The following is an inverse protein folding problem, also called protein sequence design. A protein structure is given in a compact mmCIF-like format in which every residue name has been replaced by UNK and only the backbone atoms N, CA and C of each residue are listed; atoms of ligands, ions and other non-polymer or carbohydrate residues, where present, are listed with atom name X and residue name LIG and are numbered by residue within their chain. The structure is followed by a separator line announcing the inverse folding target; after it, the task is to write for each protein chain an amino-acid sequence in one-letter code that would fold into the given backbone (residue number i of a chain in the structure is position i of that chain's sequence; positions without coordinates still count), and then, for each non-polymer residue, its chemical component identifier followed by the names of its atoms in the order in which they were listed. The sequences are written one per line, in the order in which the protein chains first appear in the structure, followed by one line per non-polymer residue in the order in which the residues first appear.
data_IF_480210307355
#
_entry.id   IF_480210307355
#
_cell.length_a   1.000
_cell.length_b   1.000
_cell.length_c   1.000
_cell.angle_alpha   90.00
_cell.angle_beta   90.00
_cell.angle_gamma   90.00
#
_symmetry.space_group_name_H-M   'P 1'
#
loop_
_entity.id
_entity.type
_entity.pdbx_description
1 polymer ?
#
# COMPACT_ATOMS: atom_id res chain seq x y z
N UNK A 1 -7.29 0.15 9.87
CA UNK A 1 -7.50 1.31 10.99
C UNK A 1 -9.09 1.23 11.96
N UNK A 2 -9.13 0.15 12.45
CA UNK A 2 -10.16 -0.12 13.82
C UNK A 2 -10.26 0.94 14.82
N UNK A 3 -8.90 1.44 15.40
CA UNK A 3 -8.74 1.54 16.42
C UNK A 3 -8.83 3.20 16.31
N UNK A 4 -9.13 3.76 14.93
CA UNK A 4 -8.98 5.27 15.13
C UNK A 4 -10.45 5.83 15.79
N UNK A 5 -10.36 7.30 15.77
CA UNK A 5 -11.99 7.99 15.86
C UNK A 5 -12.62 7.92 14.62
N UNK A 6 -14.01 8.07 13.95
CA UNK A 6 -14.87 7.83 13.34
C UNK A 6 -14.55 9.06 12.10
N UNK A 7 -13.81 10.28 12.84
CA UNK A 7 -13.63 11.44 11.60
C UNK A 7 -12.37 10.68 11.06
N UNK A 8 -11.28 10.78 11.67
CA UNK A 8 -9.71 9.69 11.28
C UNK A 8 -10.28 8.91 9.82
N UNK A 9 -11.09 8.11 10.70
CA UNK A 9 -11.59 6.77 9.09
C UNK A 9 -12.06 7.38 8.39
N UNK A 10 -13.14 8.68 8.71
CA UNK A 10 -13.53 9.41 7.01
C UNK A 10 -12.85 10.16 6.55
N UNK A 11 -12.11 10.82 6.79
CA UNK A 11 -10.64 11.92 6.27
C UNK A 11 -9.42 10.56 4.96
N UNK A 12 -9.40 9.89 6.00
CA UNK A 12 -8.38 8.75 5.03
C UNK A 12 -9.31 7.99 4.35
N UNK A 13 -10.50 7.77 4.51
CA UNK A 13 -11.11 7.11 3.59
C UNK A 13 -11.40 8.11 2.31
N UNK A 14 -11.57 9.29 2.24
CA UNK A 14 -11.25 10.17 1.28
C UNK A 14 -10.19 10.06 0.67
N UNK A 15 -8.71 10.12 1.90
CA UNK A 15 -7.94 10.03 0.70
C UNK A 15 -7.35 9.42 0.12
N UNK A 16 -7.41 7.68 0.87
CA UNK A 16 -7.36 6.38 0.19
C UNK A 16 -8.07 6.38 -1.56
N UNK A 17 -9.82 6.79 -1.67
CA UNK A 17 -10.23 6.98 -2.70
C UNK A 17 -9.80 8.22 -3.46
N UNK A 18 -9.15 9.16 -3.26
CA UNK A 18 -8.71 9.77 -4.19
C UNK A 18 -7.39 9.19 -4.88
N UNK A 19 -6.51 8.27 -4.31
CA UNK A 19 -5.61 7.39 -4.81
C UNK A 19 -5.53 6.38 -5.45
N UNK A 20 -6.60 5.51 -5.54
CA UNK A 20 -7.59 4.63 -6.04
C UNK A 20 -8.13 5.28 -7.02
N UNK A 21 -8.54 6.39 -7.44
CA UNK A 21 -9.13 6.78 -8.34
C UNK A 21 -7.98 7.61 -9.23
N UNK A 22 -6.87 7.62 -9.00
CA UNK A 22 -6.08 8.08 -9.59
C UNK A 22 -5.11 7.05 -10.51
N UNK A 23 -5.09 5.73 -9.77
CA UNK A 23 -4.89 4.36 -10.21
C UNK A 23 -5.04 3.94 -11.53
N UNK A 24 -6.40 4.46 -11.35
CA UNK A 24 -7.70 4.40 -12.67
C UNK A 24 -7.27 5.07 -14.44
N UNK A 25 -6.60 6.19 -13.87
CA UNK A 25 -6.50 7.50 -14.60
C UNK A 25 -5.49 6.38 -16.07
N UNK A 26 -5.61 7.27 -16.94
CA UNK A 26 -4.99 7.40 -18.43
C UNK A 26 -4.33 8.42 -18.88
N UNK A 27 -4.15 9.22 -18.27
CA UNK A 27 -4.16 10.97 -18.81
C UNK A 27 -2.28 10.94 -18.51
N UNK A 28 -2.10 11.41 -19.30
CA UNK A 28 -0.31 11.80 -18.81
C UNK A 28 -0.03 12.91 -18.53
N UNK A 29 0.69 12.60 -17.12
CA UNK A 29 0.91 13.74 -16.26
C UNK A 29 1.48 15.23 -16.47
N UNK A 30 2.68 14.41 -17.61
CA UNK A 30 4.07 15.17 -18.50
C UNK A 30 3.40 17.00 -18.31
N UNK A 31 2.48 17.14 -19.22
CA UNK A 31 2.17 18.79 -19.28
C UNK A 31 1.70 19.62 -18.16
N UNK A 32 1.32 18.54 -17.41
CA UNK A 32 0.29 19.05 -16.04
C UNK A 32 1.47 19.17 -14.58
N UNK A 33 2.94 18.65 -14.98
CA UNK A 33 3.78 18.89 -14.15
C UNK A 33 5.13 19.84 -14.40
N UNK A 34 5.06 20.09 -15.60
CA UNK A 34 6.04 21.05 -15.82
C UNK A 34 6.70 22.51 -15.17
N UNK A 35 5.22 22.82 -14.40
CA UNK A 35 5.23 23.53 -13.68
C UNK A 35 5.09 23.54 -12.18
N UNK A 36 4.91 22.52 -11.55
CA UNK A 36 4.73 21.37 -10.06
C UNK A 36 5.50 22.09 -9.43
N UNK A 37 6.63 22.37 -9.27
CA UNK A 37 7.49 22.92 -8.29
C UNK A 37 7.50 24.50 -8.31
N UNK A 38 7.60 25.30 -8.59
CA UNK A 38 7.32 26.45 -9.30
C UNK A 38 5.57 27.15 -8.56
N UNK A 39 4.61 26.00 -9.30
CA UNK A 39 3.69 26.29 -8.57
C UNK A 39 3.25 26.49 -6.86
N UNK A 40 4.36 24.63 -6.40
CA UNK A 40 4.42 24.40 -5.06
C UNK A 40 5.12 25.44 -4.38
N UNK A 41 6.01 26.27 -4.81
CA UNK A 41 6.95 26.98 -3.93
C UNK A 41 6.25 28.63 -3.21
N UNK A 42 5.69 28.98 -5.05
CA UNK A 42 4.59 30.51 -4.41
C UNK A 42 3.41 30.05 -4.16
N UNK A 43 3.13 28.89 -3.15
CA UNK A 43 1.10 28.49 -3.02
C UNK A 43 0.57 28.49 -3.96
N UNK A 44 0.40 28.60 -5.61
CA UNK A 44 -0.29 28.22 -6.34
C UNK A 44 -0.95 27.33 -6.54
N UNK A 45 -2.32 27.10 -7.22
CA UNK A 45 -2.70 25.86 -7.27
C UNK A 45 -1.80 25.32 -8.51
N UNK A 46 -1.95 23.70 -8.11
CA UNK A 46 -1.72 23.03 -8.98
C UNK A 46 -2.47 22.59 -10.02
N UNK A 47 -1.30 22.21 -11.69
CA UNK A 47 -1.80 22.38 -12.95
C UNK A 47 -2.67 21.28 -13.15
N UNK A 48 -1.83 19.93 -12.44
CA UNK A 48 -2.79 18.85 -12.24
C UNK A 48 -4.45 18.66 -11.24
N UNK A 49 -5.09 18.61 -11.95
CA UNK A 49 -6.41 18.37 -11.38
C UNK A 49 -6.67 17.48 -9.86
N UNK A 50 -6.15 16.21 -10.24
CA UNK A 50 -5.68 15.43 -9.03
C UNK A 50 -5.09 16.36 -7.61
N UNK A 51 -4.03 16.76 -8.27
CA UNK A 51 -2.75 17.55 -6.97
C UNK A 51 -3.88 18.33 -6.15
N UNK A 52 -4.87 19.71 -7.35
CA UNK A 52 -5.51 20.08 -6.56
C UNK A 52 -6.39 19.56 -5.31
N UNK A 53 -7.14 18.86 -5.90
CA UNK A 53 -7.86 18.36 -4.89
C UNK A 53 -7.65 17.91 -4.06
N UNK A 54 -6.20 16.81 -3.97
CA UNK A 54 -5.76 15.89 -2.99
C UNK A 54 -5.26 17.20 -1.72
N UNK A 55 -4.34 17.87 -2.26
CA UNK A 55 -3.78 18.82 -1.68
C UNK A 55 -4.63 19.89 -0.75
N UNK A 56 -5.75 20.18 -1.02
CA UNK A 56 -7.17 21.10 -0.63
C UNK A 56 -7.84 20.04 0.31
N UNK A 57 -7.58 18.59 0.63
CA UNK A 57 -8.34 17.66 1.43
C UNK A 57 -7.38 17.66 2.55
N UNK A 58 -5.85 17.50 2.11
CA UNK A 58 -5.06 17.17 3.00
C UNK A 58 -4.22 17.82 4.15
N UNK A 59 -4.63 18.87 4.79
CA UNK A 59 -5.40 18.99 5.75
C UNK A 59 -6.17 18.59 6.49
N UNK A 60 -7.35 18.22 6.28
CA UNK A 60 -8.53 17.29 7.00
C UNK A 60 -7.84 16.09 7.81
N UNK A 61 -6.92 15.30 7.08
CA UNK A 61 -6.13 14.27 7.24
C UNK A 61 -4.43 14.48 8.36
N UNK A 62 -4.10 15.00 7.91
CA UNK A 62 -2.95 16.06 8.57
C UNK A 62 -2.84 16.41 9.88
N UNK A 63 -4.24 16.85 9.76
CA UNK A 63 -4.44 17.40 11.45
C UNK A 63 -4.73 16.20 12.80
N UNK A 64 -4.92 15.00 12.09
CA UNK A 64 -4.63 13.62 12.59
C UNK A 64 -3.11 13.45 13.46
N UNK A 65 -2.27 14.26 12.85
CA UNK A 65 -1.17 13.51 12.74
C UNK A 65 -0.14 14.54 13.98
N UNK A 66 0.78 13.80 13.81
CA UNK A 66 2.71 14.73 14.23
C UNK A 66 3.07 14.84 13.26
N UNK A 67 4.11 16.19 13.24
CA UNK A 67 5.00 16.18 11.91
C UNK A 67 5.56 15.22 11.45
N UNK A 68 6.12 14.33 12.23
CA UNK A 68 7.02 13.06 11.27
C UNK A 68 5.96 12.05 10.56
N UNK A 69 4.92 11.84 11.47
CA UNK A 69 3.79 10.86 10.32
C UNK A 69 3.08 12.14 9.74
N UNK A 70 2.80 13.10 9.47
CA UNK A 70 2.52 14.03 8.93
C UNK A 70 3.57 14.27 7.40
N UNK A 71 4.63 13.93 7.43
CA UNK A 71 5.47 13.80 6.79
C UNK A 71 5.34 12.85 5.88
N UNK A 72 5.72 11.46 6.58
CA UNK A 72 5.37 10.25 5.66
C UNK A 72 4.08 10.00 5.08
N UNK A 73 2.90 10.40 4.87
CA UNK A 73 1.84 10.45 4.24
C UNK A 73 1.86 11.53 3.11
N UNK A 74 3.00 12.90 2.92
CA UNK A 74 2.79 13.46 2.16
C UNK A 74 3.76 12.83 1.10
N UNK A 75 5.21 12.68 1.52
CA UNK A 75 6.09 11.50 0.79
C UNK A 75 5.60 10.93 0.30
N UNK A 76 5.02 9.71 0.64
CA UNK A 76 4.28 8.18 0.49
C UNK A 76 3.22 8.46 -1.01
N UNK A 77 2.27 9.69 -0.47
CA UNK A 77 1.70 10.23 -1.63
C UNK A 77 2.00 11.05 -2.57
N UNK A 78 3.19 11.80 -2.95
CA UNK A 78 4.09 12.39 -3.59
C UNK A 78 4.63 11.02 -4.48
N UNK A 79 5.29 9.77 -3.57
CA UNK A 79 5.69 8.63 -4.43
C UNK A 79 4.58 8.05 -5.54
N UNK A 80 3.53 7.87 -4.70
CA UNK A 80 2.18 7.10 -5.63
C UNK A 80 1.56 7.92 -6.55
N UNK A 81 2.04 9.58 -6.93
CA UNK A 81 1.65 10.09 -7.91
C UNK A 81 2.73 9.48 -9.30
N UNK A 82 3.94 9.46 -9.14
CA UNK A 82 5.14 8.54 -9.61
C UNK A 82 4.98 7.64 -10.09
N UNK A 83 4.22 6.45 -9.47
CA UNK A 83 4.00 5.15 -9.24
C UNK A 83 3.05 4.90 -10.39
N UNK A 84 2.15 5.68 -10.50
CA UNK A 84 0.87 5.90 -11.50
C UNK A 84 1.58 6.04 -12.56
N UNK A 85 2.01 7.23 -12.97
CA UNK A 85 2.98 7.70 -14.09
C UNK A 85 3.71 6.93 -14.38
N UNK A 86 4.35 6.22 -14.08
CA UNK A 86 5.22 5.06 -14.53
C UNK A 86 4.93 3.95 -14.86
N UNK A 87 3.44 3.65 -14.35
CA UNK A 87 2.53 2.45 -15.02
C UNK A 87 1.74 2.41 -16.35
N UNK A 88 1.81 3.81 -16.72
CA UNK A 88 1.31 4.40 -17.96
C UNK A 88 1.88 3.38 -19.05
N UNK A 89 3.58 3.57 -18.79
CA UNK A 89 3.77 2.89 -19.70
C UNK A 89 4.00 1.25 -20.03
N UNK A 90 3.33 0.44 -19.33
CA UNK A 90 2.77 -0.87 -19.50
C UNK A 90 4.34 -1.06 -19.15
N UNK A 91 5.20 -1.35 -18.58
CA UNK A 91 6.81 -1.23 -18.55
C UNK A 91 6.99 -2.73 -17.03
N UNK A 92 7.56 -3.88 -17.54
CA UNK A 92 7.66 -4.38 -16.26
C UNK A 92 9.13 -4.83 -15.78
N UNK A 93 10.16 -3.81 -16.64
CA UNK A 93 11.12 -4.05 -16.60
C UNK A 93 11.92 -4.43 -17.52
N UNK A 94 13.53 -4.55 -17.62
CA UNK A 94 14.10 -5.02 -18.64
C UNK A 94 14.61 -6.29 -17.88
N UNK A 95 15.03 -7.18 -18.82
CA UNK A 95 15.95 -8.69 -18.57
C UNK A 95 17.14 -8.05 -17.72
N UNK A 96 17.64 -8.82 -16.64
CA UNK A 96 18.31 -8.53 -15.67
C UNK A 96 18.29 -7.30 -14.48
N UNK A 97 17.08 -6.49 -14.90
CA UNK A 97 17.14 -5.38 -13.98
C UNK A 97 16.40 -5.52 -12.46
N UNK A 98 17.29 -6.53 -11.51
CA UNK A 98 16.64 -7.26 -10.50
C UNK A 98 16.30 -6.27 -9.23
N UNK A 99 16.34 -4.89 -9.13
CA UNK A 99 16.03 -3.71 -8.14
C UNK A 99 14.59 -3.19 -8.98
N UNK A 100 14.18 -3.08 -10.10
CA UNK A 100 12.98 -2.52 -10.79
C UNK A 100 11.61 -3.40 -9.80
N UNK A 101 11.17 -4.32 -10.05
CA UNK A 101 10.14 -4.77 -9.36
C UNK A 101 9.81 -4.34 -7.91
N UNK A 102 10.56 -4.71 -6.75
CA UNK A 102 11.10 -3.54 -5.79
C UNK A 102 11.17 -2.01 -5.56
N UNK A 103 11.55 -1.53 -6.48
CA UNK A 103 11.34 -0.04 -6.52
C UNK A 103 10.35 -0.11 -6.81
N UNK A 104 9.86 -0.57 -8.29
CA UNK A 104 7.69 0.34 -8.40
C UNK A 104 7.17 -0.02 -7.43
N UNK A 105 7.35 -1.30 -6.85
CA UNK A 105 6.18 -1.31 -5.67
C UNK A 105 6.26 -1.15 -4.73
N UNK A 106 7.36 -0.37 -4.15
CA UNK A 106 7.33 0.79 -3.21
C UNK A 106 6.85 2.11 -3.10
N UNK A 107 7.27 2.38 -5.30
CA UNK A 107 6.23 3.54 -5.19
C UNK A 107 5.15 3.88 -5.74
N UNK A 108 4.45 2.89 -5.95
CA UNK A 108 2.91 2.81 -6.30
C UNK A 108 2.11 2.11 -4.85
N UNK A 109 3.19 1.87 -4.16
CA UNK A 109 2.78 1.16 -2.46
C UNK A 109 1.82 1.40 -0.90
N UNK A 110 2.07 2.62 -1.17
CA UNK A 110 1.62 3.86 -0.38
C UNK A 110 1.91 3.36 1.37
N UNK A 111 3.18 2.68 1.25
CA UNK A 111 3.26 1.78 2.21
C UNK A 111 3.79 3.12 3.37
N UNK A 112 4.81 4.16 3.12
CA UNK A 112 4.46 4.79 4.42
C UNK A 112 3.34 5.53 4.59
N UNK A 113 2.47 5.73 3.51
CA UNK A 113 1.08 6.71 4.48
C UNK A 113 0.69 5.63 5.11
N UNK A 114 0.09 4.25 4.91
CA UNK A 114 -0.33 3.19 5.39
C UNK A 114 0.10 3.41 6.95
N UNK A 115 1.77 3.02 6.69
CA UNK A 115 2.48 2.75 8.09
C UNK A 115 2.24 3.92 9.16
N UNK A 116 2.31 5.35 8.46
CA UNK A 116 2.38 6.22 9.52
C UNK A 116 0.49 6.71 9.94
N UNK A 117 -0.17 6.34 9.01
CA UNK A 117 -1.64 6.88 8.87
C UNK A 117 -2.30 5.59 9.98
N UNK A 118 -1.60 4.97 10.99
CA UNK A 118 -2.48 3.67 12.33
C UNK A 118 -1.78 5.23 13.87
N UNK A 119 -0.95 6.17 13.49
CA UNK A 119 -0.40 6.79 14.71
C UNK A 119 -1.62 7.87 14.83
N UNK A 120 -2.41 7.77 15.34
CA UNK A 120 -3.35 9.41 15.49
C UNK A 120 -2.32 10.22 16.79
N UNK A 121 -2.21 11.41 16.17
CA UNK A 121 -1.62 12.16 18.03
C UNK A 121 -2.35 12.06 18.61
N UNK A 122 -3.82 11.97 18.92
CA UNK A 122 -4.91 11.93 20.22
C UNK A 122 -4.80 10.44 20.90
N UNK A 123 -3.84 9.31 20.27
CA UNK A 123 -3.72 7.99 21.21
C UNK A 123 -2.21 7.72 21.34
N UNK A 124 -1.74 8.73 20.43
CA UNK A 124 -0.10 8.35 20.46
C UNK A 124 0.71 9.57 20.58
N UNK A 125 2.16 9.62 21.50
CA UNK A 125 3.10 10.26 21.65
C UNK A 125 4.04 9.66 20.59
N UNK A 126 4.04 10.85 19.25
CA UNK A 126 5.20 10.46 18.33
C UNK A 126 6.37 10.67 18.61
N UNK A 127 6.24 11.41 19.93
CA UNK A 127 8.31 11.44 20.58
C UNK A 127 8.43 10.19 21.41
N UNK A 128 7.71 10.25 21.75
CA UNK A 128 7.68 8.42 23.10
C UNK A 128 7.88 7.47 22.52
N UNK A 129 7.00 6.76 21.16
CA UNK A 129 7.03 5.96 20.51
C UNK A 129 7.92 6.13 19.01
N UNK A 130 8.48 7.39 18.98
CA UNK A 130 9.37 7.16 17.82
C UNK A 130 9.73 6.26 17.14
N UNK A 131 10.52 5.13 17.75
CA UNK A 131 11.51 4.43 17.31
C UNK A 131 9.89 2.96 17.08
N UNK A 132 9.09 2.89 17.54
CA UNK A 132 8.61 1.88 17.54
C UNK A 132 7.98 2.28 16.39
N UNK A 133 7.06 3.56 15.89
CA UNK A 133 6.50 4.04 14.70
C UNK A 133 7.27 4.07 13.48
N UNK A 134 8.35 4.22 14.10
CA UNK A 134 9.53 4.15 12.52
C UNK A 134 9.83 2.97 12.05
N UNK A 135 10.13 1.51 13.27
CA UNK A 135 10.05 0.48 12.74
C UNK A 135 8.79 0.21 12.48
N UNK A 136 7.74 0.08 13.02
CA UNK A 136 6.14 0.11 12.05
C UNK A 136 6.39 0.48 10.76
N UNK A 137 6.48 1.67 10.36
CA UNK A 137 6.45 2.09 9.27
C UNK A 137 7.20 1.20 8.18
N UNK A 138 8.47 0.93 8.67
CA UNK A 138 9.06 0.15 7.85
C UNK A 138 8.97 -0.74 7.53
N UNK A 139 8.41 -1.88 8.40
CA UNK A 139 8.54 -3.19 8.33
C UNK A 139 6.79 -3.45 7.95
N UNK A 140 5.56 -2.37 8.15
CA UNK A 140 4.71 -2.50 7.47
C UNK A 140 4.00 -2.22 6.06
N UNK A 141 5.20 -1.40 5.18
CA UNK A 141 6.05 -0.88 3.92
C UNK A 141 5.35 -2.07 3.43
N UNK A 142 6.12 -3.17 3.49
CA UNK A 142 6.80 -4.04 2.79
C UNK A 142 5.39 -5.22 3.27
N UNK A 143 4.96 -5.59 4.48
CA UNK A 143 3.93 -6.34 4.69
C UNK A 143 2.73 -6.42 3.88
N UNK A 144 2.00 -4.76 4.19
CA UNK A 144 0.59 -4.51 3.40
C UNK A 144 0.85 -5.00 1.91
N UNK A 145 2.08 -4.19 1.17
CA UNK A 145 2.17 -4.40 -0.40
C UNK A 145 2.13 -6.12 -0.85
N UNK A 146 3.22 -6.79 0.36
CA UNK A 146 2.95 -8.14 -0.30
C UNK A 146 1.76 -9.46 0.19
N UNK A 147 1.21 -8.68 1.37
CA UNK A 147 -0.12 -9.11 1.61
C UNK A 147 -0.96 -8.80 0.06
N UNK A 148 -1.33 -7.51 -0.05
CA UNK A 148 -1.99 -7.10 -1.08
C UNK A 148 -1.85 -7.92 -2.41
N UNK A 149 -0.62 -8.44 -2.67
CA UNK A 149 0.15 -8.55 -4.23
C UNK A 149 -0.34 -10.04 -3.87
N UNK A 150 -0.19 -11.12 -2.84
CA UNK A 150 -0.63 -12.25 -2.77
C UNK A 150 -2.05 -12.69 -2.88
N UNK A 151 -2.85 -11.52 -1.86
CA UNK A 151 -4.62 -12.03 -2.43
C UNK A 151 -4.88 -11.11 -3.60
N UNK A 152 -4.22 -10.61 -3.87
CA UNK A 152 -4.86 -9.88 -5.43
C UNK A 152 -4.36 -10.74 -6.87
N UNK A 153 -3.38 -11.68 -6.38
CA UNK A 153 -2.67 -12.88 -7.53
C UNK A 153 -4.08 -13.35 -8.44
N UNK A 154 -5.19 -13.98 -7.26
CA UNK A 154 -5.83 -14.36 -7.96
C UNK A 154 -7.01 -14.07 -9.36
N UNK A 155 -7.00 -12.33 -8.72
CA UNK A 155 -7.61 -11.33 -9.62
C UNK A 155 -7.29 -10.68 -11.03
N UNK A 156 -5.61 -10.96 -10.67
CA UNK A 156 -4.97 -10.52 -12.11
C UNK A 156 -4.80 -11.37 -12.49
N UNK A 157 -4.64 -12.95 -12.63
CA UNK A 157 -4.07 -13.74 -12.93
C UNK A 157 -4.64 -13.73 -14.52
N UNK A 158 -5.90 -13.39 -14.55
CA UNK A 158 -6.37 -13.16 -16.11
C UNK A 158 -7.09 -11.86 -16.91
N UNK A 159 -6.34 -10.55 -15.77
CA UNK A 159 -6.81 -9.06 -15.83
C UNK A 159 -6.21 -8.81 -17.18
N UNK A 160 -6.37 -8.43 -17.94
CA UNK A 160 -6.04 -7.58 -18.97
C UNK A 160 -5.56 -6.40 -18.72
N UNK A 161 -5.85 -5.79 -17.82
CA UNK A 161 -5.29 -4.35 -17.07
C UNK A 161 -4.29 -4.78 -16.07
N UNK A 162 -4.27 -6.16 -15.19
CA UNK A 162 -3.06 -6.48 -14.64
C UNK A 162 -1.86 -7.18 -15.04
N UNK A 163 -1.29 -6.73 -16.06
CA UNK A 163 -0.15 -6.45 -16.73
C UNK A 163 1.22 -6.61 -16.14
N UNK A 164 1.28 -5.97 -15.57
CA UNK A 164 1.92 -5.17 -14.28
C UNK A 164 2.12 -5.64 -13.02
N UNK A 165 2.09 -6.57 -12.60
CA UNK A 165 2.10 -6.67 -10.82
C UNK A 165 3.54 -7.12 -10.14
N UNK A 166 3.77 -6.99 -8.92
CA UNK A 166 5.19 -7.28 -8.94
C UNK A 166 5.16 -8.38 -9.36
N UNK A 167 4.51 -9.72 -8.91
CA UNK A 167 5.30 -11.41 -9.36
C UNK A 167 5.14 -11.11 -11.31
N UNK A 168 4.44 -10.68 -11.95
CA UNK A 168 4.71 -10.32 -13.31
C UNK A 168 5.80 -9.27 -13.54
N UNK A 169 6.15 -8.49 -12.82
CA UNK A 169 7.46 -7.96 -12.90
C UNK A 169 8.89 -9.02 -12.37
N UNK A 170 8.89 -9.30 -11.36
CA UNK A 170 9.82 -10.70 -11.26
C UNK A 170 10.10 -11.37 -12.47
N UNK A 171 9.08 -11.59 -12.78
CA UNK A 171 9.17 -12.89 -14.46
C UNK A 171 10.04 -12.11 -15.13
N UNK A 172 9.36 -11.23 -15.45
CA UNK A 172 10.05 -9.79 -16.70
C UNK A 172 11.78 -9.66 -16.25
N UNK A 173 11.75 -9.42 -15.32
CA UNK A 173 13.30 -8.75 -14.72
C UNK A 173 13.79 -9.92 -14.10
N UNK A 174 13.79 -10.51 -13.43
CA UNK A 174 14.24 -12.06 -12.86
C UNK A 174 14.75 -12.94 -13.88
N UNK A 175 13.89 -12.96 -15.13
CA UNK A 175 13.56 -14.30 -15.93
C UNK A 175 13.34 -15.34 -15.55
N UNK A 176 12.62 -15.44 -14.52
CA UNK A 176 11.96 -16.27 -13.41
C UNK A 176 10.96 -17.13 -14.48
N UNK A 177 10.04 -18.29 -14.13
CA UNK A 177 9.23 -18.51 -13.93
C UNK A 177 7.70 -17.95 -13.28
N UNK A 178 6.94 -17.90 -13.58
CA UNK A 178 5.43 -17.31 -12.70
C UNK A 178 5.49 -18.13 -11.26
N UNK A 179 5.52 -19.59 -11.21
CA UNK A 179 5.43 -20.14 -10.20
C UNK A 179 6.64 -19.50 -9.24
N UNK A 180 7.87 -19.28 -9.99
CA UNK A 180 9.20 -19.05 -8.75
C UNK A 180 8.87 -17.45 -8.13
N UNK A 181 8.47 -16.41 -9.03
CA UNK A 181 7.98 -15.75 -8.73
C UNK A 181 6.52 -15.47 -7.34
N UNK A 182 5.92 -16.07 -7.69
CA UNK A 182 5.42 -16.43 -6.72
C UNK A 182 6.01 -17.36 -5.55
N UNK A 183 6.33 -17.80 -5.42
CA UNK A 183 6.90 -18.85 -4.23
C UNK A 183 7.89 -17.68 -3.62
N UNK A 184 8.72 -16.59 -4.88
CA UNK A 184 9.49 -15.32 -3.83
C UNK A 184 8.52 -14.27 -2.70
N UNK A 185 7.45 -13.99 -3.86
CA UNK A 185 6.25 -13.55 -2.54
C UNK A 185 5.67 -14.20 -1.43
N UNK A 186 5.20 -15.38 -2.03
CA UNK A 186 5.06 -15.53 -0.24
C UNK A 186 6.46 -15.93 0.78
N UNK A 187 7.12 -16.51 0.54
CA UNK A 187 8.37 -16.73 1.00
C UNK A 187 8.56 -15.06 1.95
N UNK A 188 8.77 -14.23 1.27
CA UNK A 188 9.14 -12.35 1.75
C UNK A 188 7.39 -12.00 2.29
N UNK A 189 6.33 -12.43 2.33
CA UNK A 189 5.51 -12.44 2.90
C UNK A 189 5.01 -13.22 4.50
N UNK A 190 5.74 -14.51 3.96
CA UNK A 190 5.34 -15.44 5.53
C UNK A 190 6.71 -14.68 6.32
N UNK A 191 7.54 -14.60 5.90
CA UNK A 191 8.87 -13.64 6.60
C UNK A 191 8.45 -12.56 7.25
N UNK A 192 8.35 -11.86 6.50
CA UNK A 192 7.82 -10.52 7.14
C UNK A 192 6.27 -10.15 8.15
N UNK A 193 5.77 -11.68 7.94
CA UNK A 193 4.35 -11.62 8.77
C UNK A 193 5.15 -12.35 10.52
N UNK A 194 6.34 -13.12 10.05
CA UNK A 194 6.74 -13.73 11.01
C UNK A 194 7.86 -12.37 12.16
N UNK A 195 8.42 -12.04 11.20
CA UNK A 195 8.85 -10.47 11.59
C UNK A 195 8.13 -9.39 12.58
N UNK A 196 7.36 -9.07 12.15
CA UNK A 196 6.41 -8.53 12.63
C UNK A 196 5.89 -8.63 13.83
N UNK A 197 5.08 -10.06 14.07
CA UNK A 197 4.90 -10.47 15.58
C UNK A 197 5.57 -10.59 16.47
N UNK A 198 6.96 -11.24 15.97
CA UNK A 198 8.40 -11.47 16.71
C UNK A 198 8.82 -10.02 17.49
N UNK A 199 9.09 -8.60 16.57
CA UNK A 199 9.69 -7.54 17.07
C UNK A 199 8.39 -6.62 18.02
N UNK A 200 7.30 -6.78 17.86
CA UNK A 200 6.37 -5.76 18.24
C UNK A 200 5.73 -6.53 19.32
N UNK A 201 5.94 -7.79 19.72
CA UNK A 201 5.03 -8.84 20.80
C UNK A 201 5.11 -8.53 22.31
N UNK A 202 6.61 -8.44 21.93
CA UNK A 202 6.94 -7.47 23.75
C UNK A 202 7.25 -6.03 23.88
N UNK A 203 6.64 -4.97 22.80
CA UNK A 203 6.40 -3.77 23.38
C UNK A 203 5.46 -3.23 23.76
N UNK A 204 5.31 -1.76 23.52
CA UNK A 204 3.83 -0.96 24.09
C UNK A 204 2.61 -1.95 23.75
N UNK A 205 1.68 -2.52 24.74
CA UNK A 205 0.75 -3.66 24.61
C UNK A 205 -0.34 -2.25 23.20
N UNK A 206 -0.51 -1.15 22.93
CA UNK A 206 -1.46 -0.31 22.61
C UNK A 206 -0.69 -0.39 20.95
N UNK A 207 0.74 0.05 20.54
CA UNK A 207 1.45 -0.89 19.83
C UNK A 207 0.90 -1.59 18.91
N UNK A 208 1.13 -2.93 19.83
CA UNK A 208 0.96 -3.89 19.18
C UNK A 208 -0.08 -4.04 18.94
N UNK A 209 -1.13 -3.93 19.96
CA UNK A 209 -2.86 -4.09 19.13
C UNK A 209 -3.46 -3.50 18.22
N UNK A 210 -2.43 -2.24 17.81
CA UNK A 210 -2.88 -1.22 16.66
C UNK A 210 -2.58 -2.07 15.44
N UNK A 211 -1.24 -2.57 15.45
CA UNK A 211 -0.61 -3.53 14.13
C UNK A 211 -1.42 -4.26 14.18
N UNK A 212 -1.36 -5.63 15.19
CA UNK A 212 -2.51 -6.97 15.16
C UNK A 212 -3.83 -6.61 14.38
N UNK A 213 -4.69 -5.66 15.10
CA UNK A 213 -5.67 -5.74 14.38
C UNK A 213 -5.75 -4.91 12.98
N UNK A 214 -4.70 -4.16 12.67
CA UNK A 214 -4.47 -3.90 10.83
C UNK A 214 -4.01 -4.90 10.44
N UNK A 215 -3.15 -6.04 10.84
CA UNK A 215 -3.11 -7.01 9.96
C UNK A 215 -4.29 -7.67 9.38
N UNK A 216 -5.35 -7.81 10.85
CA UNK A 216 -6.59 -9.13 11.00
C UNK A 216 -7.79 -8.46 9.69
N UNK A 217 -7.65 -6.90 10.21
CA UNK A 217 -8.84 -6.20 9.19
C UNK A 217 -8.51 -6.18 8.02
N UNK A 218 -6.94 -6.34 7.76
CA UNK A 218 -6.65 -6.01 6.00
C UNK A 218 -6.70 -7.51 5.64
N UNK A 219 -6.95 -8.57 6.28
CA UNK A 219 -6.63 -9.71 5.46
C UNK A 219 -8.27 -10.02 5.31
N UNK A 220 -9.25 -9.55 6.14
CA UNK A 220 -10.69 -9.28 6.38
C UNK A 220 -11.15 -8.42 5.39
N UNK A 221 -10.70 -7.19 4.65
CA UNK A 221 -11.51 -6.85 4.05
C UNK A 221 -10.88 -7.32 2.97
N UNK A 222 -9.38 -8.05 2.04
CA UNK A 222 -9.90 -9.12 0.70
C UNK A 222 -10.41 -10.22 1.00
N UNK A 223 -11.07 -11.02 1.85
CA UNK A 223 -11.55 -11.79 1.93
C UNK A 223 -13.15 -11.72 1.72
N UNK A 224 -13.11 -10.20 1.80
CA UNK A 224 -15.04 -9.96 1.66
C UNK A 224 -15.25 -8.97 0.92
N UNK A 225 -14.35 -8.24 0.21
CA UNK A 225 -14.68 -7.36 -0.57
C UNK A 225 -14.36 -7.84 -1.99
N UNK A 226 -15.33 -7.72 -2.57
CA UNK A 226 -15.69 -8.06 -4.17
C UNK A 226 -14.96 -7.91 -5.11
N UNK A 227 -13.72 -7.11 -5.15
CA UNK A 227 -13.00 -6.28 -5.92
C UNK A 227 -11.75 -8.11 -6.23
N UNK A 228 -11.42 -8.62 -5.13
CA UNK A 228 -10.99 -9.62 -4.82
C UNK A 228 -11.46 -10.57 -4.91
N UNK A 229 -12.30 -11.41 -5.69
CA UNK A 229 -12.94 -12.10 -6.34
C UNK A 229 -13.10 -13.57 -5.40
N UNK A 230 -12.21 -13.55 -3.77
CA UNK A 230 -11.99 -14.57 -3.71
C UNK A 230 -12.52 -15.93 -2.78
N UNK A 231 -14.19 -15.25 -3.06
CA UNK A 231 -15.49 -16.02 -3.02
C UNK A 231 -15.63 -16.81 -3.72
N UNK A 232 -15.38 -16.76 -4.93
CA UNK A 232 -14.86 -17.58 -6.01
C UNK A 232 -14.23 -19.02 -6.41
N UNK A 233 -13.06 -18.65 -5.13
CA UNK A 233 -12.11 -19.95 -4.71
C UNK A 233 -13.31 -20.48 -3.69
N UNK A 234 -13.57 -19.66 -2.41
CA UNK A 234 -13.96 -20.76 -1.73
C UNK A 234 -15.28 -21.33 -2.38
N UNK A 235 -16.08 -21.08 -3.23
CA UNK A 235 -16.68 -22.01 -3.42
C UNK A 235 -16.64 -22.51 -4.71
N UNK A 236 -15.06 -22.98 -5.29
CA UNK A 236 -14.76 -23.86 -5.67
C UNK A 236 -13.89 -24.88 -4.65
N UNK A 237 -13.32 -24.98 -3.38
CA UNK A 237 -13.11 -25.59 -2.56
C UNK A 237 -13.93 -26.18 -1.38
N UNK A 238 -14.72 -25.31 -1.14
CA UNK A 238 -15.68 -25.87 0.36
C UNK A 238 -16.06 -27.76 -0.07
N UNK A 239 -15.92 -27.93 -1.03
CA UNK A 239 -16.11 -29.58 -0.87
C UNK A 239 -15.25 -30.63 -0.66
N UNK A 240 -13.94 -29.73 -0.63
CA UNK A 240 -12.87 -30.51 -1.17
C UNK A 240 -12.40 -31.04 0.02
N UNK A 241 -11.64 -32.28 0.47
CA UNK A 241 -11.12 -33.36 1.69
C UNK A 241 -9.67 -32.23 2.09
N UNK A 242 -8.83 -32.10 1.17
CA UNK A 242 -7.51 -31.65 1.65
C UNK A 242 -7.40 -30.64 3.01
N UNK A 243 -6.26 -30.55 3.78
CA UNK A 243 -5.70 -29.88 5.11
C UNK A 243 -6.00 -28.33 4.99
N UNK A 244 -5.73 -27.66 3.97
CA UNK A 244 -5.58 -26.37 3.64
C UNK A 244 -7.16 -25.99 3.57
N UNK A 245 -7.68 -26.72 2.53
CA UNK A 245 -9.09 -26.15 2.20
C UNK A 245 -10.60 -26.30 3.42
N UNK A 246 -9.80 -27.21 4.48
CA UNK A 246 -10.70 -27.57 5.35
C UNK A 246 -10.57 -26.43 6.62
N UNK A 247 -9.14 -25.67 6.46
CA UNK A 247 -8.59 -24.61 7.16
C UNK A 247 -8.88 -23.24 7.22
#
# INVERSE_FOLDING_TARGET
WVKVSKELMADLSIHYTYTLVLDDSKDDPHPTMETYFDDLQAGREQAHPWWRLVNEHFPNVLRHFGPFCSLNLIRSTLDFFEGCWIEQYNFGGYPGSHDYPGFLRRMNGLGHCVGASLWPKAQFDERKQFLEITSSIAQMENWMVWVNDLMSFYKEFDGERDQISLVTNYVASYEMSLNEALEKLTQDTLHSSKQMVAVFSDKDPQVMETIERFMHGYVTWHLCDNRYRLSEIYEQVKGQESEDAKK
#
